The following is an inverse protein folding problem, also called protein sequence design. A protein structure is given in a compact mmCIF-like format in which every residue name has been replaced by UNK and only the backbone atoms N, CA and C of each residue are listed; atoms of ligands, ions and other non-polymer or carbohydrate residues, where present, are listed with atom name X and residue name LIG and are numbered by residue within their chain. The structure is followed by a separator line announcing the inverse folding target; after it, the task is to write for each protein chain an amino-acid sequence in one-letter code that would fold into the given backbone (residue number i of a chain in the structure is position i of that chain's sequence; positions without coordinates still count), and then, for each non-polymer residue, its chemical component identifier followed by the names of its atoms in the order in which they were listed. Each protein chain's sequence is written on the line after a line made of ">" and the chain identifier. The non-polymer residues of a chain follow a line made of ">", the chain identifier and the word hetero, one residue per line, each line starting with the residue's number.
data_IF_194492786681
#
_entry.id   IF_194492786681
#
_cell.length_a   1.000
_cell.length_b   1.000
_cell.length_c   1.000
_cell.angle_alpha   90.00
_cell.angle_beta   90.00
_cell.angle_gamma   90.00
#
_symmetry.space_group_name_H-M   'P 1'
#
loop_
_entity.id
_entity.type
_entity.pdbx_description
1 polymer ?
#
# COMPACT_ATOMS: atom_id res chain seq x y z
N UNK A 1 15.37 15.54 15.52
CA UNK A 1 15.19 16.69 14.62
C UNK A 1 14.04 16.18 13.66
N UNK A 2 13.58 17.30 14.00
CA UNK A 2 11.72 17.17 13.45
C UNK A 2 11.83 16.70 11.20
N UNK A 3 12.87 16.45 11.39
CA UNK A 3 13.72 15.55 9.77
C UNK A 3 13.05 16.99 8.50
N UNK A 4 13.01 18.41 8.94
CA UNK A 4 12.39 19.17 7.78
C UNK A 4 11.27 19.95 7.66
N UNK A 5 10.54 20.47 6.71
CA UNK A 5 9.54 20.58 6.58
C UNK A 5 9.12 19.90 5.52
N UNK A 6 7.74 19.39 5.50
CA UNK A 6 7.23 18.90 4.05
C UNK A 6 6.99 20.24 3.00
N UNK A 7 6.85 20.08 1.62
CA UNK A 7 6.81 20.53 0.81
C UNK A 7 5.55 20.16 -0.15
N UNK A 8 5.07 21.30 -0.44
CA UNK A 8 3.53 20.87 -1.46
C UNK A 8 4.23 21.70 -2.11
N UNK A 9 4.40 21.22 -3.52
CA UNK A 9 4.72 21.64 -4.63
C UNK A 9 3.21 21.13 -6.05
N UNK A 10 2.63 22.68 -5.82
CA UNK A 10 1.02 22.74 -6.94
C UNK A 10 1.08 22.71 -8.25
N UNK A 11 2.42 23.20 -8.75
CA UNK A 11 2.61 23.44 -10.16
C UNK A 11 3.39 22.60 -10.28
N UNK A 12 3.12 21.50 -10.80
CA UNK A 12 4.48 20.34 -11.30
C UNK A 12 4.39 20.69 -12.78
N UNK A 13 5.81 20.40 -13.36
CA UNK A 13 5.94 20.80 -14.79
C UNK A 13 5.53 19.62 -15.23
N UNK A 14 4.47 19.69 -16.42
CA UNK A 14 4.13 18.28 -16.98
C UNK A 14 2.94 17.46 -16.87
N UNK A 15 2.48 17.61 -15.66
CA UNK A 15 1.34 17.25 -14.57
C UNK A 15 0.30 18.34 -13.98
N UNK A 16 -0.90 17.62 -13.81
CA UNK A 16 -2.10 18.39 -13.61
C UNK A 16 -2.54 17.70 -11.39
N UNK A 17 -1.74 17.06 -11.19
CA UNK A 17 -1.04 16.11 -10.04
C UNK A 17 -0.13 16.87 -9.50
N UNK A 18 -0.62 17.53 -7.63
CA UNK A 18 0.61 17.70 -6.99
C UNK A 18 1.42 16.91 -6.24
N UNK A 19 2.66 17.19 -6.27
CA UNK A 19 3.47 16.37 -5.33
C UNK A 19 3.39 17.01 -4.42
N UNK A 20 3.94 15.90 -2.87
CA UNK A 20 3.85 15.93 -1.48
C UNK A 20 5.34 15.27 -1.20
N UNK A 21 6.56 16.34 -0.80
CA UNK A 21 7.39 15.54 -0.02
C UNK A 21 7.44 15.80 0.90
N UNK A 22 8.80 14.75 1.73
CA UNK A 22 9.16 14.85 3.27
C UNK A 22 7.64 14.65 3.90
N UNK A 23 6.60 14.30 3.41
CA UNK A 23 5.15 13.72 4.28
C UNK A 23 5.49 13.02 5.27
N UNK A 24 6.33 12.42 5.91
CA UNK A 24 6.77 11.66 7.03
C UNK A 24 7.97 12.14 7.79
N UNK A 25 8.41 12.78 7.62
CA UNK A 25 9.52 13.43 8.08
C UNK A 25 9.55 13.69 9.79
N UNK A 26 8.70 13.66 9.96
CA UNK A 26 8.45 14.15 11.92
C UNK A 26 7.31 12.59 12.45
N UNK A 27 6.94 12.94 13.79
CA UNK A 27 6.47 12.26 14.65
C UNK A 27 5.08 12.60 14.52
N UNK A 28 5.23 14.02 14.44
CA UNK A 28 4.05 14.60 14.17
C UNK A 28 2.80 14.06 13.27
N UNK A 29 3.73 14.44 11.81
CA UNK A 29 3.50 14.08 10.62
C UNK A 29 3.06 12.38 10.15
N UNK A 30 3.67 11.58 11.03
CA UNK A 30 3.71 10.39 10.97
C UNK A 30 2.01 10.20 11.49
N UNK A 31 1.67 10.57 12.64
CA UNK A 31 0.52 10.27 13.86
C UNK A 31 -0.35 10.99 12.77
N UNK A 32 -0.44 11.73 12.37
CA UNK A 32 -1.59 12.72 11.00
C UNK A 32 -1.59 11.66 10.36
N UNK A 33 -0.78 11.45 9.58
CA UNK A 33 -0.77 10.27 8.12
C UNK A 33 -1.66 9.20 8.86
N UNK A 34 -0.99 8.21 10.02
CA UNK A 34 -1.77 7.29 10.79
C UNK A 34 -2.76 7.47 11.71
N UNK A 35 -3.21 8.85 11.47
CA UNK A 35 -4.88 9.47 12.22
C UNK A 35 -4.52 8.51 13.92
N UNK A 36 -3.05 8.62 14.18
CA UNK A 36 -2.92 8.76 15.82
C UNK A 36 -2.85 9.35 16.40
N UNK A 37 -3.02 9.45 17.86
CA UNK A 37 -2.28 10.71 18.15
C UNK A 37 -0.32 10.52 18.77
N UNK A 38 -0.72 9.33 19.02
CA UNK A 38 0.96 9.16 19.30
C UNK A 38 1.39 7.23 18.25
N UNK A 39 2.44 7.16 17.68
CA UNK A 39 2.51 6.09 17.46
C UNK A 39 3.24 4.95 17.78
N UNK A 40 3.43 5.42 19.08
CA UNK A 40 4.50 4.28 20.21
C UNK A 40 3.37 3.59 21.05
N UNK A 41 2.10 4.04 20.63
CA UNK A 41 0.58 3.51 21.59
C UNK A 41 0.51 2.02 20.44
N UNK A 42 0.89 2.02 19.23
CA UNK A 42 0.52 1.23 18.14
C UNK A 42 0.68 -0.23 18.44
N UNK A 43 2.11 -0.52 19.35
CA UNK A 43 2.24 -1.60 19.77
C UNK A 43 1.50 -2.10 20.76
N UNK A 44 1.50 -1.20 21.58
CA UNK A 44 0.26 -1.66 23.14
C UNK A 44 -1.17 -2.03 22.62
N UNK A 45 -1.70 -1.41 21.49
CA UNK A 45 -2.65 -1.67 21.01
C UNK A 45 -3.03 -3.16 20.22
N UNK A 46 -2.03 -3.12 19.37
CA UNK A 46 -1.68 -4.35 19.01
C UNK A 46 -1.65 -5.53 20.00
N UNK A 47 -0.89 -5.83 20.93
CA UNK A 47 -0.51 -6.51 21.87
C UNK A 47 -1.86 -7.17 22.89
N UNK A 48 -2.69 -6.20 22.74
CA UNK A 48 -4.15 -6.35 23.53
C UNK A 48 -4.93 -7.42 22.65
N UNK A 49 -4.85 -7.50 21.54
CA UNK A 49 -5.24 -8.62 20.45
C UNK A 49 -4.36 -9.95 20.79
N UNK A 50 -3.37 -9.56 20.57
CA UNK A 50 -2.11 -11.04 20.29
C UNK A 50 -2.33 -11.96 21.53
N UNK A 51 -2.46 -11.20 22.69
CA UNK A 51 -2.09 -12.01 24.07
C UNK A 51 -3.41 -12.30 24.82
N UNK A 52 -4.43 -12.39 23.81
CA UNK A 52 -5.61 -13.27 24.03
C UNK A 52 -5.83 -14.08 24.07
N UNK A 53 -5.98 -14.91 25.40
CA UNK A 53 -5.98 -16.26 25.79
C UNK A 53 -7.25 -16.74 25.69
N UNK A 54 -7.50 -18.24 24.91
CA UNK A 54 -8.86 -18.66 24.86
C UNK A 54 -9.29 -18.38 26.45
N UNK A 55 -10.84 -18.17 26.07
CA UNK A 55 -11.45 -17.74 27.58
C UNK A 55 -12.10 -19.16 28.17
N UNK A 56 -11.51 -19.38 29.55
CA UNK A 56 -11.99 -20.61 30.21
C UNK A 56 -13.35 -20.97 30.85
N UNK A 57 -14.05 -19.65 31.12
CA UNK A 57 -15.19 -19.82 31.77
C UNK A 57 -16.48 -18.80 30.88
N UNK A 58 -17.70 -18.71 31.24
CA UNK A 58 -18.53 -17.82 30.35
C UNK A 58 -18.65 -16.43 31.44
N UNK A 59 -18.29 -16.45 32.14
CA UNK A 59 -17.63 -15.13 32.45
C UNK A 59 -16.69 -14.00 32.00
N UNK A 60 -15.48 -14.96 31.40
CA UNK A 60 -14.73 -14.19 30.96
C UNK A 60 -14.82 -14.32 29.32
N UNK A 61 -15.88 -15.27 28.29
CA UNK A 61 -16.60 -14.91 27.37
C UNK A 61 -17.01 -13.62 27.61
N UNK A 62 -18.01 -13.28 28.33
CA UNK A 62 -18.45 -12.09 28.28
C UNK A 62 -18.05 -10.54 28.48
N UNK A 63 -16.86 -10.98 29.13
CA UNK A 63 -16.21 -9.82 29.37
C UNK A 63 -14.90 -9.75 27.79
N UNK A 64 -14.86 -10.61 27.45
CA UNK A 64 -14.21 -10.50 25.98
C UNK A 64 -15.04 -9.79 24.37
N UNK A 65 -16.20 -9.80 24.50
CA UNK A 65 -17.12 -9.59 23.90
C UNK A 65 -17.04 -8.26 23.18
N UNK A 66 -16.64 -6.97 24.09
CA UNK A 66 -16.66 -5.84 23.53
C UNK A 66 -15.36 -5.49 22.88
N UNK A 67 -14.42 -6.42 22.82
CA UNK A 67 -13.04 -6.52 22.41
C UNK A 67 -13.01 -7.37 20.98
N UNK A 68 -14.03 -8.27 21.21
CA UNK A 68 -14.34 -9.26 20.13
C UNK A 68 -15.09 -8.36 18.76
N UNK A 69 -16.21 -7.40 19.19
CA UNK A 69 -16.89 -7.00 18.03
C UNK A 69 -16.01 -5.61 17.85
N UNK A 70 -15.26 -5.38 18.95
CA UNK A 70 -14.32 -4.33 18.08
C UNK A 70 -13.50 -4.79 17.52
N UNK A 71 -12.93 -5.81 17.17
CA UNK A 71 -11.56 -6.94 16.47
C UNK A 71 -12.65 -7.36 15.00
N UNK A 72 -13.80 -7.09 14.93
CA UNK A 72 -14.83 -7.75 14.10
C UNK A 72 -14.99 -6.86 13.12
N UNK A 73 -14.65 -5.57 13.66
CA UNK A 73 -14.88 -4.48 12.56
C UNK A 73 -13.67 -3.97 11.56
N UNK A 74 -12.39 -4.77 11.82
CA UNK A 74 -11.72 -4.98 11.21
C UNK A 74 -11.56 -5.37 9.85
N UNK A 75 -12.19 -6.58 9.38
CA UNK A 75 -12.21 -6.67 8.04
C UNK A 75 -12.52 -6.16 7.20
N UNK A 76 -11.43 -6.20 5.97
CA UNK A 76 -12.06 -5.05 4.92
C UNK A 76 -13.18 -5.44 4.17
N UNK A 77 -13.78 -4.11 4.00
CA UNK A 77 -15.52 -4.20 3.49
C UNK A 77 -15.19 -4.28 1.88
N UNK A 78 -16.07 -5.67 1.02
CA UNK A 78 -16.29 -4.88 -0.55
C UNK A 78 -17.06 -3.74 -0.33
N UNK A 79 -16.79 -3.22 -1.53
CA UNK A 79 -17.07 -1.58 -1.80
C UNK A 79 -17.48 -2.21 -3.25
N UNK A 80 -18.74 -1.46 -4.10
CA UNK A 80 -19.57 -1.88 -5.31
C UNK A 80 -18.11 -1.11 -6.17
N UNK A 81 -17.85 -1.35 -7.29
CA UNK A 81 -17.20 -0.95 -8.88
C UNK A 81 -17.76 0.92 -8.61
N UNK A 82 -18.84 1.07 -8.64
CA UNK A 82 -20.00 2.47 -8.91
C UNK A 82 -19.58 3.27 -7.57
N UNK A 83 -19.22 2.85 -6.25
CA UNK A 83 -18.46 3.62 -5.50
C UNK A 83 -16.97 3.47 -5.16
N UNK A 84 -15.93 2.66 -5.65
CA UNK A 84 -14.71 2.80 -5.95
C UNK A 84 -14.02 3.99 -6.41
N UNK A 85 -13.47 4.90 -5.71
CA UNK A 85 -13.36 6.27 -6.32
C UNK A 85 -11.63 6.10 -7.08
N UNK A 86 -11.33 4.87 -7.16
CA UNK A 86 -10.50 4.73 -8.15
C UNK A 86 -10.81 4.06 -9.07
N UNK A 87 -12.08 3.88 -9.67
CA UNK A 87 -12.76 3.59 -10.63
C UNK A 87 -13.50 4.54 -11.74
N UNK A 88 -13.39 5.76 -10.65
CA UNK A 88 -14.43 7.26 -11.52
C UNK A 88 -13.71 7.07 -12.66
N UNK A 89 -12.27 7.18 -13.13
CA UNK A 89 -12.26 7.58 -14.33
C UNK A 89 -10.56 6.02 -14.72
N UNK A 90 -11.12 5.13 -16.14
CA UNK A 90 -10.61 3.92 -16.06
C UNK A 90 -9.94 4.29 -17.38
N UNK A 91 -8.76 4.52 -17.65
CA UNK A 91 -7.61 4.23 -19.18
C UNK A 91 -7.48 3.01 -19.40
N UNK A 92 -7.82 2.58 -20.28
CA UNK A 92 -7.35 1.10 -21.07
C UNK A 92 -6.46 1.64 -22.48
N UNK A 93 -5.92 0.62 -22.39
CA UNK A 93 -5.22 0.30 -24.19
C UNK A 93 -4.20 1.74 -24.34
N UNK A 94 -4.42 2.38 -25.34
CA UNK A 94 -3.81 3.60 -25.98
C UNK A 94 -4.14 4.88 -25.05
N UNK A 95 -5.10 4.99 -24.15
CA UNK A 95 -5.37 6.17 -23.06
C UNK A 95 -4.60 5.85 -21.89
N UNK A 96 -3.65 4.78 -21.81
CA UNK A 96 -2.93 4.86 -20.83
C UNK A 96 -1.53 5.29 -21.04
N UNK A 97 -1.36 6.46 -20.33
CA UNK A 97 -0.55 7.29 -19.72
C UNK A 97 0.85 7.49 -18.83
N UNK A 98 1.47 6.73 -18.45
CA UNK A 98 2.11 6.88 -17.12
C UNK A 98 3.57 8.50 -16.96
N UNK A 99 3.34 9.32 -18.10
CA UNK A 99 3.82 10.03 -18.20
C UNK A 99 2.86 11.52 -17.85
N UNK A 100 1.76 11.37 -17.86
CA UNK A 100 0.94 12.07 -17.15
C UNK A 100 1.29 11.89 -15.19
N UNK A 101 1.22 11.10 -14.69
CA UNK A 101 1.57 10.83 -13.55
C UNK A 101 2.99 11.64 -13.25
N UNK A 102 2.85 12.65 -12.07
CA UNK A 102 4.45 13.24 -11.48
C UNK A 102 5.69 11.77 -10.68
N UNK A 103 6.04 11.01 -11.23
CA UNK A 103 6.61 9.90 -11.43
C UNK A 103 8.12 10.61 -11.16
N UNK A 104 8.62 10.20 -9.79
CA UNK A 104 9.95 11.28 -9.92
C UNK A 104 11.25 10.54 -10.34
N UNK A 105 11.75 10.73 -10.72
CA UNK A 105 13.64 10.60 -10.52
C UNK A 105 14.31 11.44 -9.25
N UNK A 106 14.30 10.25 -8.30
CA UNK A 106 14.47 10.92 -7.14
C UNK A 106 16.16 11.73 -6.85
N UNK A 107 17.31 10.57 -7.97
CA UNK A 107 18.43 10.73 -7.82
C UNK A 107 19.14 11.26 -8.82
N UNK A 108 19.84 11.99 -8.84
CA UNK A 108 20.66 12.48 -10.66
C UNK A 108 21.22 10.93 -11.13
N UNK A 109 21.89 10.11 -10.11
CA UNK A 109 21.95 8.77 -10.74
C UNK A 109 21.13 7.70 -10.48
N UNK A 110 19.97 7.50 -10.84
CA UNK A 110 19.26 6.50 -10.26
C UNK A 110 18.74 6.46 -12.15
N UNK A 111 18.44 5.38 -12.18
CA UNK A 111 18.41 4.67 -13.78
C UNK A 111 16.87 5.15 -14.16
N UNK A 112 16.34 6.16 -13.48
CA UNK A 112 15.44 6.79 -14.08
C UNK A 112 14.21 7.13 -13.14
N UNK A 113 12.85 7.49 -13.85
CA UNK A 113 11.71 7.40 -12.84
C UNK A 113 11.55 6.24 -11.75
N UNK A 114 11.25 6.50 -10.58
CA UNK A 114 10.76 5.32 -9.75
C UNK A 114 9.05 5.54 -9.51
N UNK A 115 8.18 4.54 -9.08
CA UNK A 115 7.04 4.34 -8.26
C UNK A 115 8.04 4.06 -6.95
N UNK A 116 7.91 4.38 -5.88
CA UNK A 116 8.54 4.43 -4.79
C UNK A 116 7.90 4.02 -3.85
N UNK A 117 6.58 4.34 -3.88
CA UNK A 117 5.52 3.52 -2.64
C UNK A 117 4.23 3.03 -3.33
N UNK A 118 4.16 2.39 -4.12
CA UNK A 118 3.16 1.56 -4.34
C UNK A 118 2.98 0.22 -4.24
N UNK A 119 1.61 -0.07 -3.26
CA UNK A 119 0.83 -1.62 -2.71
C UNK A 119 0.88 -2.36 -4.22
N UNK A 120 1.37 -3.62 -4.28
CA UNK A 120 1.33 -4.09 -5.55
C UNK A 120 0.25 -5.59 -4.96
N UNK A 121 -0.71 -5.74 -5.02
CA UNK A 121 -1.26 -7.15 -4.89
C UNK A 121 -1.57 -8.18 -6.10
N UNK A 122 -1.29 -9.24 -5.65
CA UNK A 122 -1.18 -10.42 -6.72
C UNK A 122 -1.34 -11.31 -5.75
N UNK A 123 -1.36 -12.97 -6.29
CA UNK A 123 -2.50 -14.36 -5.96
C UNK A 123 -1.51 -14.71 -6.38
N UNK A 124 -1.48 -16.15 -6.43
CA UNK A 124 -0.82 -17.58 -6.11
C UNK A 124 -1.94 -18.11 -7.45
N UNK A 125 -1.96 -18.80 -8.13
CA UNK A 125 -2.25 -19.77 -9.33
C UNK A 125 -3.51 -20.16 -9.00
N UNK A 126 -3.60 -20.96 -8.35
CA UNK A 126 -4.87 -21.05 -7.35
C UNK A 126 -6.23 -20.28 -6.81
N UNK A 127 -5.50 -19.06 -7.32
CA UNK A 127 -6.28 -17.79 -6.34
C UNK A 127 -6.43 -17.62 -5.26
N UNK A 128 -6.13 -18.85 -4.39
CA UNK A 128 -6.64 -18.91 -3.25
C UNK A 128 -5.72 -17.82 -2.01
N UNK A 129 -4.24 -17.56 -2.10
CA UNK A 129 -3.37 -16.61 -1.13
C UNK A 129 -3.66 -15.77 -2.03
N UNK A 130 -3.70 -14.33 -1.42
CA UNK A 130 -3.59 -13.32 -2.01
C UNK A 130 -2.25 -12.28 -1.17
N UNK A 131 -1.26 -11.90 -1.85
CA UNK A 131 -0.29 -11.00 -0.99
C UNK A 131 0.25 -9.49 -1.28
N UNK A 132 -0.41 -9.16 -0.17
CA UNK A 132 -0.34 -7.31 -0.57
C UNK A 132 0.73 -6.40 0.23
N UNK A 133 1.90 -5.99 -0.56
CA UNK A 133 3.50 -5.63 -0.19
C UNK A 133 3.95 -4.29 -1.00
N UNK A 134 5.06 -3.62 -0.58
CA UNK A 134 6.33 -2.93 -1.36
C UNK A 134 6.80 -3.35 -1.76
N UNK A 135 6.39 -2.92 -3.88
CA UNK A 135 7.38 -3.03 -4.13
C UNK A 135 8.22 -2.35 -5.70
N UNK A 136 9.18 -1.60 -5.48
CA UNK A 136 9.77 -0.33 -5.87
C UNK A 136 9.78 -0.76 -7.31
N UNK A 137 8.74 0.21 -8.68
CA UNK A 137 8.87 -0.03 -9.93
C UNK A 137 9.36 0.87 -10.76
N UNK A 138 10.51 0.62 -11.40
CA UNK A 138 10.98 1.76 -12.26
C UNK A 138 10.26 1.47 -13.28
N UNK A 139 9.65 3.25 -14.13
CA UNK A 139 9.15 3.28 -15.41
C UNK A 139 10.10 3.74 -16.65
N UNK A 140 9.52 2.65 -17.69
CA UNK A 140 10.39 2.66 -19.07
C UNK A 140 10.02 3.40 -20.05
N UNK A 141 8.69 3.18 -19.92
CA UNK A 141 7.75 4.17 -21.09
C UNK A 141 6.11 4.39 -20.42
N UNK A 142 5.31 5.31 -21.49
CA UNK A 142 3.89 5.21 -21.16
C UNK A 142 2.87 4.16 -20.47
N UNK A 143 3.26 2.86 -20.92
CA UNK A 143 2.70 1.46 -20.72
C UNK A 143 4.00 0.65 -19.77
N UNK A 144 5.14 0.77 -19.55
CA UNK A 144 5.71 -0.56 -19.28
C UNK A 144 6.60 0.02 -18.13
N UNK A 145 6.47 -0.86 -16.97
CA UNK A 145 7.63 -0.87 -15.84
C UNK A 145 8.29 -1.90 -15.42
N UNK A 146 9.48 -1.67 -14.67
CA UNK A 146 10.04 -2.96 -14.12
C UNK A 146 9.76 -2.96 -12.72
N UNK A 147 9.40 -3.94 -12.11
CA UNK A 147 9.21 -4.62 -10.69
C UNK A 147 10.47 -5.10 -10.01
N UNK A 148 10.60 -4.29 -9.11
CA UNK A 148 12.04 -5.10 -8.25
C UNK A 148 11.02 -6.15 -7.37
N UNK A 149 11.35 -7.31 -7.74
CA UNK A 149 11.14 -8.66 -6.89
C UNK A 149 11.92 -9.29 -6.31
N UNK A 150 11.91 -8.74 -4.79
CA UNK A 150 13.12 -9.00 -3.83
C UNK A 150 13.06 -10.33 -3.67
N UNK A 151 14.04 -11.46 -3.38
CA UNK A 151 14.20 -12.82 -3.73
C UNK A 151 12.92 -13.22 -2.59
N UNK A 152 13.29 -12.92 -1.33
CA UNK A 152 12.66 -13.26 0.06
C UNK A 152 11.10 -12.96 0.10
N UNK A 153 10.57 -11.77 -0.67
CA UNK A 153 9.44 -11.56 -0.49
C UNK A 153 8.21 -12.51 -1.41
N UNK A 154 6.96 -12.96 -0.90
CA UNK A 154 5.99 -13.09 -1.33
C UNK A 154 5.89 -13.32 -2.62
N UNK A 155 5.44 -12.21 -3.15
CA UNK A 155 5.19 -11.50 -4.35
C UNK A 155 6.27 -12.12 -5.73
N UNK A 156 7.18 -12.38 -5.12
CA UNK A 156 8.57 -12.66 -5.90
C UNK A 156 8.86 -14.54 -6.06
N UNK A 157 7.87 -15.65 -5.16
CA UNK A 157 7.53 -16.57 -4.84
C UNK A 157 6.15 -16.98 -5.89
N UNK A 158 5.23 -15.62 -5.36
CA UNK A 158 3.97 -16.64 -6.58
C UNK A 158 4.28 -15.97 -7.86
N UNK A 159 5.24 -15.26 -8.06
CA UNK A 159 5.94 -14.86 -9.55
C UNK A 159 6.72 -16.19 -10.18
N UNK A 160 7.23 -16.47 -9.25
CA UNK A 160 8.37 -17.57 -9.66
C UNK A 160 7.45 -19.15 -9.98
N UNK A 161 6.47 -18.95 -9.45
CA UNK A 161 5.08 -20.03 -9.42
C UNK A 161 5.30 -20.13 -11.25
N UNK A 162 4.10 -18.49 -11.32
CA UNK A 162 3.88 -18.62 -12.61
C UNK A 162 4.44 -18.22 -13.98
N UNK A 163 5.97 -18.72 -13.63
CA UNK A 163 7.13 -18.68 -14.68
C UNK A 163 7.64 -19.78 -14.77
N UNK A 164 7.44 -20.45 -13.80
CA UNK A 164 7.70 -21.91 -14.25
C UNK A 164 6.29 -22.52 -14.98
N UNK A 165 5.59 -22.18 -15.00
CA UNK A 165 4.13 -22.79 -15.66
C UNK A 165 4.01 -22.17 -17.32
N UNK A 166 4.88 -21.04 -16.96
CA UNK A 166 4.27 -20.50 -18.61
C UNK A 166 3.74 -19.67 -18.29
N UNK A 167 2.87 -19.01 -17.51
CA UNK A 167 1.73 -18.24 -17.30
C UNK A 167 2.38 -16.49 -17.00
N UNK A 168 1.11 -15.53 -17.22
CA UNK A 168 1.65 -14.67 -16.87
C UNK A 168 0.17 -14.26 -15.60
N UNK A 169 1.51 -13.40 -14.13
CA UNK A 169 0.98 -13.06 -13.56
C UNK A 169 -0.11 -11.70 -13.42
N UNK A 170 -0.85 -11.40 -13.61
CA UNK A 170 -1.66 -10.48 -12.54
C UNK A 170 -1.39 -10.02 -11.57
N UNK A 171 -0.93 -8.47 -11.58
CA UNK A 171 -1.23 -7.79 -10.82
C UNK A 171 -1.88 -6.41 -10.52
N UNK A 172 -2.16 -5.96 -9.27
CA UNK A 172 -2.60 -4.76 -8.98
C UNK A 172 -2.00 -3.54 -8.31
N UNK A 173 -1.76 -2.96 -9.12
CA UNK A 173 -0.78 -1.59 -8.46
C UNK A 173 -1.57 0.02 -8.09
N UNK A 174 -1.41 0.01 -6.51
CA UNK A 174 -2.57 0.97 -6.27
C UNK A 174 -0.84 2.04 -5.46
N UNK A 175 -1.05 3.36 -6.42
CA UNK A 175 -0.41 4.49 -6.07
C UNK A 175 -1.57 5.70 -5.25
N UNK A 176 -0.52 6.02 -3.79
CA UNK A 176 -1.25 6.98 -2.99
C UNK A 176 -2.07 6.15 -2.73
N UNK A 177 -2.03 5.06 -1.74
CA UNK A 177 -2.53 3.81 -1.11
C UNK A 177 -2.84 4.93 0.28
N UNK A 178 -3.81 4.79 1.48
CA UNK A 178 -3.46 5.58 2.71
C UNK A 178 -2.28 5.01 3.71
N UNK A 179 -1.69 5.60 4.14
CA UNK A 179 -0.37 5.79 5.03
C UNK A 179 -0.42 4.63 5.96
N UNK A 180 -1.80 4.07 6.52
CA UNK A 180 -2.14 3.10 7.35
C UNK A 180 -1.73 1.84 6.87
N UNK A 181 -1.85 1.62 5.73
CA UNK A 181 -1.75 0.17 4.78
C UNK A 181 -0.18 0.31 4.18
N UNK A 182 0.56 1.46 4.48
CA UNK A 182 2.11 1.42 3.86
C UNK A 182 2.96 0.83 5.31
#
# INVERSE_FOLDING_TARGET
>A
SDGGKALLFENVEGSNIPVLINAFGSSKRINIALSVHDIEKIPNDIDKYLKIKPPSSLLEKVKLLPMLLEAAAFPPKMVSSRQACCQEVVLTGDDVDLDKIPILQCWPNDAGRFITFPIVVNRTIDQKLRNVGLYRMQVYDKKTTGMHWHIHKDGAHFFHEFKKQGKVMECAVAIGADPAVC
#
